data_IF_006009122699
#
_entry.id   IF_006009122699
#
_cell.length_a   1.000
_cell.length_b   1.000
_cell.length_c   1.000
_cell.angle_alpha   90.00
_cell.angle_beta   90.00
_cell.angle_gamma   90.00
#
_symmetry.space_group_name_H-M   'P 1'
#
loop_
_entity.id
_entity.type
_entity.pdbx_description
1 polymer ?
#
# COMPACT_ATOMS: atom_id res chain seq x y z
N UNK A 1 -38.27 4.34 -41.61
CA UNK A 1 -36.77 5.00 -42.61
C UNK A 1 -36.55 5.80 -41.68
N UNK A 2 -34.74 5.44 -41.20
CA UNK A 2 -34.10 6.84 -40.92
C UNK A 2 -32.29 5.83 -40.88
N UNK A 3 -31.95 6.04 -41.89
CA UNK A 3 -30.63 5.75 -42.57
C UNK A 3 -29.40 6.56 -41.48
N UNK A 4 -28.73 5.47 -40.53
CA UNK A 4 -27.46 6.66 -40.16
C UNK A 4 -26.16 6.28 -41.37
N UNK A 5 -25.26 7.61 -41.55
CA UNK A 5 -25.16 8.00 -42.53
C UNK A 5 -22.97 7.29 -42.73
N UNK A 6 -22.49 7.00 -43.29
CA UNK A 6 -21.35 6.06 -44.45
C UNK A 6 -20.65 4.98 -43.68
N UNK A 7 -20.44 4.70 -44.46
CA UNK A 7 -20.02 2.77 -44.39
C UNK A 7 -18.54 2.27 -44.17
N UNK A 8 -18.62 0.68 -43.79
CA UNK A 8 -17.46 -0.08 -43.65
C UNK A 8 -17.17 -0.20 -44.77
N UNK A 9 -15.73 -0.25 -44.47
CA UNK A 9 -14.47 -0.72 -46.08
C UNK A 9 -14.04 -2.12 -45.88
N UNK A 10 -14.38 -2.87 -46.74
CA UNK A 10 -13.95 -3.73 -46.80
C UNK A 10 -12.19 -4.21 -47.64
N UNK A 11 -11.61 -5.05 -47.00
CA UNK A 11 -10.31 -5.30 -48.43
C UNK A 11 -10.15 -6.01 -48.90
N UNK A 12 -9.40 -6.06 -50.32
CA UNK A 12 -9.24 -6.81 -51.30
C UNK A 12 -9.37 -6.25 -52.27
N UNK A 13 -8.31 -6.15 -53.38
CA UNK A 13 -6.68 -6.88 -53.45
C UNK A 13 -6.22 -6.47 -55.24
N UNK A 14 -5.31 -5.78 -54.93
CA UNK A 14 -4.23 -6.09 -56.04
C UNK A 14 -4.04 -5.57 -57.48
N UNK A 15 -3.61 -4.78 -58.38
CA UNK A 15 -2.92 -5.05 -59.50
C UNK A 15 -3.18 -3.80 -60.69
N UNK A 16 -2.35 -2.98 -60.94
CA UNK A 16 -2.15 -2.02 -62.15
C UNK A 16 -1.77 -0.78 -61.88
N UNK A 17 -1.12 0.14 -61.75
CA UNK A 17 -0.72 1.09 -62.27
C UNK A 17 0.99 1.06 -62.46
N UNK A 18 1.72 0.68 -63.19
CA UNK A 18 3.25 1.15 -63.47
C UNK A 18 3.23 2.12 -64.16
N UNK A 19 4.31 3.21 -62.89
CA UNK A 19 4.78 4.58 -63.64
C UNK A 19 5.77 4.33 -62.79
N UNK A 20 7.54 4.30 -63.26
CA UNK A 20 8.69 4.70 -62.77
C UNK A 20 9.17 5.86 -61.79
N UNK A 21 9.69 5.47 -61.17
CA UNK A 21 11.47 6.31 -60.51
C UNK A 21 11.63 5.52 -59.50
N UNK A 22 13.05 5.60 -59.06
CA UNK A 22 13.43 4.58 -58.05
C UNK A 22 13.47 4.72 -56.56
N UNK A 23 13.16 3.78 -55.64
CA UNK A 23 12.95 3.79 -54.38
C UNK A 23 13.99 3.28 -54.05
N UNK A 24 14.77 3.87 -52.63
CA UNK A 24 16.12 3.20 -52.64
C UNK A 24 15.96 1.80 -51.87
N UNK A 25 16.57 0.90 -52.08
CA UNK A 25 16.69 -0.66 -51.36
C UNK A 25 16.29 -0.45 -50.08
N UNK A 26 15.74 -1.48 -49.99
CA UNK A 26 15.38 -2.11 -48.51
C UNK A 26 16.14 -3.53 -48.25
N UNK A 27 17.41 -2.75 -47.25
CA UNK A 27 18.17 -3.47 -47.07
C UNK A 27 17.67 -4.17 -45.35
N UNK A 28 16.30 -4.67 -45.29
CA UNK A 28 16.45 -5.35 -43.65
C UNK A 28 16.76 -5.91 -43.02
N UNK A 29 17.36 -7.19 -43.65
CA UNK A 29 17.71 -8.69 -43.71
C UNK A 29 19.09 -8.25 -44.10
N UNK A 30 20.04 -7.56 -43.44
CA UNK A 30 21.55 -8.15 -43.34
C UNK A 30 21.54 -8.16 -42.10
N UNK A 31 22.29 -9.59 -41.78
CA UNK A 31 23.05 -9.48 -40.22
C UNK A 31 23.50 -8.03 -39.62
N UNK A 32 23.26 -7.49 -38.13
CA UNK A 32 23.66 -6.61 -37.92
C UNK A 32 25.21 -6.77 -37.95
N UNK A 33 26.33 -5.84 -38.36
CA UNK A 33 27.98 -6.34 -38.27
C UNK A 33 28.24 -6.21 -37.36
N UNK A 34 29.03 -6.59 -36.39
CA UNK A 34 29.30 -6.59 -35.18
C UNK A 34 29.90 -5.38 -35.14
N UNK A 35 29.22 -4.41 -34.01
CA UNK A 35 29.33 -3.37 -33.81
C UNK A 35 31.37 -3.32 -32.97
N UNK A 36 31.68 -2.78 -34.11
CA UNK A 36 32.96 -2.58 -33.71
C UNK A 36 33.28 -1.57 -32.41
N UNK A 37 33.97 -2.48 -31.59
CA UNK A 37 34.24 -2.25 -30.06
C UNK A 37 34.82 -0.89 -30.03
N UNK A 38 33.92 0.18 -30.22
CA UNK A 38 34.17 1.81 -29.74
C UNK A 38 34.94 1.48 -28.06
N UNK A 39 35.90 2.05 -27.85
CA UNK A 39 36.75 1.89 -27.08
C UNK A 39 35.69 1.82 -25.36
N UNK A 40 35.37 0.80 -24.37
CA UNK A 40 35.03 0.83 -22.91
C UNK A 40 34.73 2.27 -22.52
N UNK A 41 34.00 2.91 -23.54
CA UNK A 41 33.03 4.05 -22.91
C UNK A 41 32.25 4.02 -22.07
N UNK A 42 31.98 4.73 -21.09
CA UNK A 42 31.10 4.96 -19.98
C UNK A 42 29.80 5.47 -21.06
N UNK A 43 28.63 5.28 -21.10
CA UNK A 43 27.20 5.74 -21.70
C UNK A 43 27.10 7.59 -20.87
N UNK A 44 26.75 8.04 -21.53
CA UNK A 44 26.38 9.62 -21.29
C UNK A 44 24.94 9.97 -21.24
N UNK A 45 24.37 10.60 -20.44
CA UNK A 45 23.23 11.09 -19.91
C UNK A 45 22.54 11.40 -21.07
N UNK A 46 22.88 12.22 -22.09
CA UNK A 46 22.06 12.25 -22.91
C UNK A 46 22.25 11.17 -24.13
N UNK A 47 23.02 9.99 -24.07
CA UNK A 47 23.26 8.73 -24.80
C UNK A 47 22.15 7.89 -24.14
N UNK A 48 21.45 7.98 -22.84
CA UNK A 48 20.55 7.32 -22.50
C UNK A 48 18.73 7.70 -22.65
N UNK A 49 18.21 6.16 -22.75
CA UNK A 49 16.71 6.67 -23.31
C UNK A 49 15.73 7.48 -22.42
N UNK A 50 15.15 8.09 -23.45
CA UNK A 50 14.61 9.56 -22.42
C UNK A 50 13.24 8.91 -21.43
N UNK A 51 13.15 7.64 -21.27
CA UNK A 51 12.15 7.10 -19.90
C UNK A 51 12.77 6.96 -19.34
N UNK A 52 14.39 6.74 -18.73
CA UNK A 52 15.09 6.24 -18.20
C UNK A 52 15.71 8.19 -17.50
N UNK A 53 15.67 8.88 -17.88
CA UNK A 53 16.05 10.67 -17.75
C UNK A 53 15.03 10.66 -16.28
N UNK A 54 14.09 10.90 -15.96
CA UNK A 54 13.00 10.57 -14.83
C UNK A 54 13.55 9.82 -13.70
N UNK A 55 13.57 8.77 -13.91
CA UNK A 55 13.96 7.79 -13.00
C UNK A 55 15.51 7.80 -12.35
N UNK A 56 16.32 8.32 -13.59
CA UNK A 56 17.84 8.95 -13.08
C UNK A 56 17.85 10.03 -11.95
N UNK A 57 17.25 11.20 -12.31
CA UNK A 57 17.52 12.14 -12.21
C UNK A 57 16.26 11.90 -10.57
N UNK A 58 14.98 11.48 -10.74
CA UNK A 58 14.57 11.41 -9.26
C UNK A 58 14.85 10.75 -8.44
N UNK A 59 15.97 9.47 -8.51
CA UNK A 59 16.89 8.58 -7.48
C UNK A 59 18.00 9.39 -7.51
N UNK A 60 19.13 9.59 -8.08
CA UNK A 60 20.48 10.10 -8.03
C UNK A 60 20.86 11.52 -7.29
N UNK A 61 19.43 12.57 -7.61
CA UNK A 61 19.89 13.80 -7.63
C UNK A 61 18.90 14.23 -6.61
N UNK A 62 18.86 15.08 -5.56
CA UNK A 62 17.90 15.91 -4.48
C UNK A 62 17.17 16.72 -5.16
N UNK A 63 15.97 17.44 -5.04
CA UNK A 63 15.70 18.36 -5.23
C UNK A 63 16.10 19.73 -4.93
N UNK A 64 16.99 19.73 -3.84
CA UNK A 64 17.52 20.64 -3.39
C UNK A 64 19.34 20.81 -4.48
N UNK A 65 19.26 19.69 -4.70
CA UNK A 65 20.74 19.98 -5.51
C UNK A 65 20.07 20.14 -7.09
N UNK A 66 18.92 20.08 -7.53
CA UNK A 66 18.45 20.17 -8.68
C UNK A 66 17.72 21.65 -9.22
N UNK A 67 17.51 22.20 -7.70
CA UNK A 67 16.70 23.66 -7.27
C UNK A 67 18.23 24.83 -7.38
N UNK A 68 19.22 24.36 -7.32
CA UNK A 68 20.54 25.40 -7.49
C UNK A 68 21.13 24.68 -8.96
N UNK A 69 21.13 23.84 -9.52
CA UNK A 69 21.76 23.60 -10.88
C UNK A 69 20.55 23.87 -12.16
N UNK A 70 19.30 23.48 -11.85
CA UNK A 70 18.56 23.77 -13.27
C UNK A 70 18.25 25.31 -13.43
N UNK A 71 18.12 26.76 -12.76
CA UNK A 71 17.86 27.70 -12.71
C UNK A 71 18.96 28.45 -13.44
N UNK A 72 19.99 27.64 -13.53
CA UNK A 72 20.96 28.39 -14.48
C UNK A 72 21.57 28.66 -15.41
N UNK A 73 20.39 27.21 -16.33
CA UNK A 73 20.08 26.66 -18.13
C UNK A 73 19.14 27.45 -18.28
N UNK A 74 17.95 27.78 -17.32
CA UNK A 74 16.21 27.62 -17.12
C UNK A 74 15.80 29.15 -17.24
N UNK A 75 15.09 29.12 -17.75
CA UNK A 75 14.30 30.24 -17.75
C UNK A 75 13.31 30.63 -15.67
N UNK A 76 13.86 29.60 -15.23
CA UNK A 76 13.03 28.92 -14.09
C UNK A 76 14.00 30.27 -12.89
N UNK A 77 12.30 30.68 -12.29
CA UNK A 77 12.99 31.17 -10.75
C UNK A 77 13.26 30.14 -9.36
N UNK A 78 14.39 30.05 -9.12
CA UNK A 78 14.87 29.08 -7.99
C UNK A 78 13.90 29.08 -6.75
N UNK A 79 13.22 30.16 -6.52
CA UNK A 79 12.65 30.05 -4.85
C UNK A 79 11.10 29.89 -5.50
N UNK A 80 10.81 30.11 -6.34
CA UNK A 80 9.07 29.99 -7.09
C UNK A 80 8.63 28.73 -7.77
N UNK A 81 9.75 28.44 -8.14
CA UNK A 81 9.24 27.35 -9.03
C UNK A 81 9.27 25.55 -8.46
N UNK A 82 8.04 25.25 -8.32
CA UNK A 82 7.69 24.11 -7.79
C UNK A 82 8.53 23.00 -7.78
N UNK A 83 9.03 21.66 -7.23
CA UNK A 83 9.99 20.81 -7.42
C UNK A 83 9.58 20.22 -8.62
N UNK A 84 8.16 19.62 -8.67
CA UNK A 84 7.65 19.48 -10.50
C UNK A 84 8.72 19.96 -11.55
N UNK A 85 8.29 20.90 -11.72
CA UNK A 85 8.75 21.97 -13.14
C UNK A 85 10.32 21.92 -12.84
N UNK A 86 11.08 22.14 -11.49
CA UNK A 86 12.69 22.09 -11.72
C UNK A 86 12.94 20.12 -11.82
N UNK A 87 12.00 19.31 -11.81
CA UNK A 87 12.08 17.71 -11.59
C UNK A 87 12.12 17.90 -13.29
N UNK A 88 11.07 18.54 -14.11
CA UNK A 88 10.94 18.26 -15.50
C UNK A 88 11.81 19.13 -16.31
N UNK A 89 11.96 20.26 -16.01
CA UNK A 89 13.16 21.03 -16.70
C UNK A 89 14.53 19.86 -16.60
N UNK A 90 14.93 19.57 -15.36
CA UNK A 90 16.08 18.70 -15.19
C UNK A 90 16.53 17.39 -16.58
N UNK A 91 15.04 16.97 -16.58
CA UNK A 91 14.73 15.77 -17.27
C UNK A 91 15.05 15.82 -18.25
N UNK A 92 14.34 17.27 -19.16
CA UNK A 92 14.68 17.99 -20.57
C UNK A 92 16.13 18.27 -20.75
N UNK A 93 16.93 18.83 -19.62
CA UNK A 93 18.35 19.54 -19.99
C UNK A 93 18.80 17.60 -20.33
N UNK A 94 18.22 16.56 -19.57
CA UNK A 94 19.11 15.62 -19.01
C UNK A 94 18.73 14.44 -20.86
N UNK A 95 17.74 15.26 -21.90
CA UNK A 95 17.72 14.74 -23.51
C UNK A 95 18.47 15.97 -24.09
N UNK A 96 18.59 17.05 -23.79
CA UNK A 96 19.24 17.94 -25.19
C UNK A 96 20.51 17.79 -24.99
N UNK A 97 21.73 17.40 -24.34
CA UNK A 97 23.32 17.45 -24.61
C UNK A 97 23.94 18.33 -25.03
N UNK A 98 23.09 19.58 -24.69
CA UNK A 98 23.96 21.14 -24.21
C UNK A 98 24.27 21.04 -22.86
N UNK A 99 24.64 22.69 -22.20
CA UNK A 99 25.29 23.13 -21.35
C UNK A 99 24.53 22.15 -20.05
N UNK A 100 23.34 22.13 -19.67
CA UNK A 100 22.92 22.32 -18.78
C UNK A 100 22.93 20.60 -18.64
N UNK A 101 22.73 19.77 -19.83
CA UNK A 101 22.95 18.44 -19.91
C UNK A 101 24.23 17.60 -19.28
N UNK A 102 25.55 18.44 -19.74
CA UNK A 102 26.48 18.34 -18.85
C UNK A 102 26.96 18.73 -17.56
N UNK A 103 26.75 19.58 -17.56
CA UNK A 103 26.45 20.04 -15.43
C UNK A 103 25.92 19.23 -15.12
N UNK A 104 24.84 18.62 -15.25
CA UNK A 104 24.14 17.23 -14.83
C UNK A 104 24.84 16.09 -14.91
N UNK A 105 25.56 15.58 -15.88
CA UNK A 105 26.14 14.68 -15.89
C UNK A 105 27.45 14.70 -14.78
N UNK A 106 27.95 16.37 -14.80
CA UNK A 106 29.18 16.11 -13.79
C UNK A 106 28.66 16.41 -12.49
N UNK A 107 27.70 17.02 -12.38
CA UNK A 107 27.44 16.55 -11.16
C UNK A 107 27.08 15.55 -10.21
N UNK A 108 26.32 14.56 -11.37
CA UNK A 108 26.10 13.24 -11.07
C UNK A 108 27.26 12.33 -10.73
N UNK A 109 28.54 12.50 -11.60
CA UNK A 109 29.74 11.50 -11.64
C UNK A 109 30.67 12.12 -10.04
N UNK A 110 30.49 13.30 -10.00
CA UNK A 110 31.28 13.69 -8.79
C UNK A 110 30.46 13.12 -7.59
N UNK A 111 29.62 13.29 -7.52
CA UNK A 111 28.66 12.94 -6.46
C UNK A 111 28.65 11.07 -6.14
N UNK A 112 28.81 10.76 -7.39
CA UNK A 112 28.62 8.99 -7.31
C UNK A 112 29.78 8.53 -7.36
N UNK A 113 31.57 9.11 -8.15
CA UNK A 113 32.50 8.88 -7.82
C UNK A 113 33.08 7.53 -7.29
N UNK A 114 32.58 7.23 -6.18
CA UNK A 114 33.41 6.11 -5.24
C UNK A 114 32.59 5.25 -6.01
N UNK A 115 31.42 5.03 -6.43
CA UNK A 115 30.03 3.82 -6.88
C UNK A 115 30.97 3.72 -8.83
N UNK A 116 30.86 4.75 -9.22
CA UNK A 116 31.81 4.91 -10.39
C UNK A 116 32.73 4.11 -10.34
N UNK A 117 33.63 4.27 -9.38
CA UNK A 117 34.94 3.43 -9.38
C UNK A 117 34.96 2.06 -9.06
N UNK A 118 33.88 2.01 -7.95
CA UNK A 118 33.91 0.32 -8.07
C UNK A 118 33.38 -0.42 -8.82
N UNK A 119 31.92 -0.14 -9.62
CA UNK A 119 31.72 -0.55 -10.55
C UNK A 119 32.21 -0.91 -12.13
N UNK A 120 33.46 0.46 -12.08
CA UNK A 120 34.58 -0.21 -13.52
C UNK A 120 35.32 -1.08 -13.17
N UNK A 121 35.74 -2.12 -12.27
CA UNK A 121 36.13 -3.16 -12.22
C UNK A 121 35.65 -4.17 -12.86
N UNK A 122 34.01 -4.36 -12.99
CA UNK A 122 33.36 -5.24 -13.34
C UNK A 122 33.97 -5.31 -15.14
N UNK A 123 33.93 -6.55 -15.64
CA UNK A 123 34.19 -6.45 -17.36
C UNK A 123 33.33 -7.35 -18.10
N UNK A 124 31.78 -7.70 -17.35
CA UNK A 124 30.84 -8.21 -18.30
C UNK A 124 29.60 -7.69 -17.25
N UNK A 125 28.30 -8.27 -17.98
CA UNK A 125 26.97 -7.67 -17.69
C UNK A 125 26.45 -8.22 -16.34
N UNK A 126 26.89 -9.47 -16.44
CA UNK A 126 27.00 -10.21 -14.93
C UNK A 126 27.47 -10.00 -13.81
N UNK A 127 28.64 -9.37 -13.79
CA UNK A 127 29.69 -8.94 -12.66
C UNK A 127 28.83 -7.67 -12.28
N UNK A 128 28.33 -6.56 -13.17
CA UNK A 128 27.87 -5.36 -12.87
C UNK A 128 26.16 -5.70 -12.37
N UNK A 129 25.78 -6.60 -12.91
CA UNK A 129 24.46 -6.82 -12.13
C UNK A 129 24.58 -7.56 -10.59
N UNK A 130 25.34 -8.79 -10.60
CA UNK A 130 25.98 -8.90 -9.09
C UNK A 130 26.31 -7.43 -8.19
N UNK A 131 26.96 -7.15 -8.62
CA UNK A 131 27.55 -5.25 -7.95
C UNK A 131 26.09 -4.22 -7.46
N UNK A 132 25.25 -4.48 -8.15
CA UNK A 132 23.70 -4.10 -8.77
C UNK A 132 22.76 -4.61 -7.66
N UNK A 133 22.63 -6.05 -7.37
CA UNK A 133 22.01 -6.73 -6.62
C UNK A 133 22.80 -6.51 -4.83
N UNK A 134 23.76 -6.77 -4.67
CA UNK A 134 24.60 -5.99 -3.20
C UNK A 134 24.47 -4.90 -3.26
N UNK A 135 24.34 -3.63 -4.14
CA UNK A 135 23.84 -2.66 -3.49
C UNK A 135 22.53 -2.24 -3.36
N UNK A 136 21.44 -3.38 -3.77
CA UNK A 136 19.95 -3.27 -3.42
C UNK A 136 20.16 -3.90 -1.89
N UNK A 137 20.70 -4.64 -1.54
CA UNK A 137 21.02 -5.50 -0.61
C UNK A 137 21.45 -4.69 1.11
N UNK A 138 22.30 -3.36 0.61
CA UNK A 138 23.35 -2.50 1.60
C UNK A 138 22.23 -1.44 1.46
N UNK A 139 21.34 -1.06 0.64
CA UNK A 139 20.32 0.20 0.45
C UNK A 139 21.05 1.15 -0.23
N UNK A 140 22.54 1.19 -0.54
CA UNK A 140 23.46 1.94 -1.87
C UNK A 140 22.86 2.02 -3.26
N UNK A 141 21.55 2.51 -3.35
CA UNK A 141 20.69 2.45 -4.23
C UNK A 141 20.71 3.76 -5.55
N UNK A 142 20.94 5.00 -5.10
CA UNK A 142 21.33 5.87 -6.26
C UNK A 142 22.58 5.84 -6.77
N UNK A 143 23.59 5.71 -5.83
CA UNK A 143 25.34 5.78 -6.47
C UNK A 143 25.18 4.53 -7.54
N UNK A 144 24.57 3.51 -6.96
CA UNK A 144 24.54 2.14 -8.04
C UNK A 144 24.11 2.18 -8.87
N UNK A 145 22.62 2.69 -8.91
CA UNK A 145 21.73 2.94 -10.19
C UNK A 145 22.47 4.00 -10.49
N UNK A 146 23.11 5.04 -10.97
CA UNK A 146 23.96 5.47 -11.81
C UNK A 146 24.89 5.21 -12.85
N UNK A 147 25.81 4.04 -11.47
CA UNK A 147 26.82 3.07 -12.29
C UNK A 147 26.68 2.46 -13.12
N UNK A 148 25.50 1.50 -12.73
CA UNK A 148 24.80 0.53 -14.25
C UNK A 148 24.33 1.35 -14.91
N UNK A 149 23.39 2.07 -15.02
CA UNK A 149 22.77 3.18 -16.44
C UNK A 149 23.99 3.55 -17.43
N UNK A 150 25.15 3.87 -16.97
CA UNK A 150 26.48 4.47 -17.44
C UNK A 150 27.39 3.83 -17.72
N UNK A 151 27.07 2.20 -17.39
CA UNK A 151 28.56 1.17 -17.28
C UNK A 151 28.37 1.04 -18.80
N UNK A 152 29.64 0.84 -19.74
CA UNK A 152 30.25 0.30 -21.00
C UNK A 152 29.38 -1.18 -20.87
N UNK A 153 29.55 -2.14 -20.25
CA UNK A 153 29.61 -3.59 -19.81
C UNK A 153 27.96 -3.93 -19.91
N UNK A 154 26.87 -2.40 -19.50
CA UNK A 154 25.75 -3.18 -18.85
C UNK A 154 24.71 -3.03 -19.98
N UNK A 155 24.07 -4.33 -20.40
CA UNK A 155 23.08 -4.69 -21.35
C UNK A 155 22.10 -3.77 -21.05
N UNK A 156 21.24 -3.78 -21.52
CA UNK A 156 19.85 -3.31 -21.69
C UNK A 156 18.80 -4.24 -20.54
N UNK A 157 18.91 -5.36 -20.89
CA UNK A 157 18.56 -6.35 -19.97
C UNK A 157 18.80 -5.80 -18.58
N UNK A 158 20.08 -5.64 -18.02
CA UNK A 158 20.87 -5.50 -16.75
C UNK A 158 20.14 -3.69 -16.44
N UNK A 159 20.10 -3.28 -17.10
CA UNK A 159 19.55 -1.60 -17.25
C UNK A 159 17.48 -1.68 -16.81
N UNK A 160 17.43 -2.54 -17.57
CA UNK A 160 15.52 -2.68 -17.20
C UNK A 160 15.67 -3.32 -15.47
N UNK A 161 16.41 -4.01 -15.59
CA UNK A 161 16.39 -4.78 -13.79
C UNK A 161 16.13 -3.87 -13.38
N UNK A 162 17.41 -3.09 -13.10
CA UNK A 162 17.78 -1.94 -11.63
C UNK A 162 16.73 -0.82 -12.57
N UNK A 163 16.30 -0.46 -13.51
CA UNK A 163 15.39 0.04 -13.80
C UNK A 163 13.87 -0.13 -12.86
N UNK A 164 13.50 -1.00 -13.15
CA UNK A 164 12.28 -2.21 -12.84
C UNK A 164 12.10 -2.04 -11.17
N UNK A 165 13.79 -2.41 -10.27
CA UNK A 165 13.49 -2.53 -9.03
C UNK A 165 13.64 -0.78 -8.34
N UNK A 166 14.22 -0.14 -9.27
CA UNK A 166 13.98 1.63 -8.57
C UNK A 166 12.45 2.27 -8.85
N UNK A 167 12.16 1.32 -9.74
CA UNK A 167 10.64 2.04 -10.03
C UNK A 167 9.52 1.30 -9.17
N UNK A 168 9.77 0.14 -8.72
CA UNK A 168 9.02 -0.90 -7.60
C UNK A 168 9.39 -0.31 -6.50
N UNK A 169 10.66 0.37 -5.81
CA UNK A 169 10.74 0.71 -4.46
C UNK A 169 10.04 1.97 -4.46
N UNK A 170 10.01 3.14 -5.65
CA UNK A 170 9.56 4.44 -5.42
C UNK A 170 7.78 4.42 -5.32
N UNK A 171 7.23 3.32 -5.52
CA UNK A 171 5.99 2.98 -5.87
C UNK A 171 5.73 2.82 -4.27
N UNK A 172 6.70 1.81 -3.66
CA UNK A 172 6.35 1.21 -2.04
C UNK A 172 6.62 1.96 -1.18
N UNK A 173 7.87 2.96 -1.40
CA UNK A 173 7.83 4.24 -0.43
C UNK A 173 6.85 4.94 -0.65
N UNK A 174 6.27 5.22 -2.05
CA UNK A 174 5.01 6.22 -2.44
C UNK A 174 3.66 5.75 -1.14
N UNK A 175 3.77 4.76 -1.30
CA UNK A 175 2.52 3.77 -0.78
C UNK A 175 2.60 4.25 1.25
N UNK A 176 3.84 3.44 1.48
CA UNK A 176 4.35 3.69 2.65
C UNK A 176 4.19 5.08 3.39
N UNK A 177 4.82 6.10 2.54
CA UNK A 177 4.35 7.47 3.02
C UNK A 177 3.15 7.57 2.98
N UNK A 178 2.21 7.59 2.14
CA UNK A 178 0.79 7.85 2.06
C UNK A 178 -0.32 7.25 3.50
N UNK A 179 0.73 5.86 3.81
CA UNK A 179 -0.55 5.55 5.43
C UNK A 179 0.45 5.86 6.32
N UNK A 180 1.70 5.77 6.12
CA UNK A 180 2.48 7.49 7.46
C UNK A 180 1.52 8.44 7.52
N UNK A 181 1.04 9.41 6.39
CA UNK A 181 0.83 10.99 6.51
C UNK A 181 -0.94 10.39 6.82
N UNK A 182 -1.29 9.39 6.57
CA UNK A 182 -2.99 9.29 6.97
C UNK A 182 -2.95 8.76 8.55
N UNK A 183 -2.08 8.30 9.18
CA UNK A 183 -1.61 8.01 10.65
C UNK A 183 -0.70 9.22 11.57
N UNK A 184 -0.42 10.16 10.67
CA UNK A 184 0.34 11.11 11.67
C UNK A 184 -1.43 12.31 11.44
N UNK A 185 -2.15 12.41 10.48
CA UNK A 185 -3.39 13.07 10.25
C UNK A 185 -4.45 12.38 11.83
N UNK A 186 -4.20 11.52 12.15
CA UNK A 186 -4.62 10.71 12.76
C UNK A 186 -4.62 10.79 14.28
N UNK A 187 -3.16 10.78 14.31
CA UNK A 187 -3.04 10.80 15.28
C UNK A 187 -2.73 12.55 15.90
N UNK A 188 -2.87 13.91 14.88
CA UNK A 188 -2.81 14.91 15.14
C UNK A 188 -4.61 15.28 16.15
N UNK A 189 -4.71 14.78 15.51
CA UNK A 189 -7.14 14.88 15.53
C UNK A 189 -7.17 14.33 16.76
N UNK A 190 -6.67 13.09 17.62
CA UNK A 190 -6.62 12.08 18.81
C UNK A 190 -6.16 13.20 19.33
N UNK A 191 -4.63 13.79 19.63
CA UNK A 191 -3.76 14.46 20.33
C UNK A 191 -4.85 15.44 20.28
N UNK A 192 -5.66 16.19 19.95
CA UNK A 192 -6.44 17.53 19.79
C UNK A 192 -7.45 17.04 20.71
N UNK A 193 -8.30 16.20 20.30
CA UNK A 193 -9.38 15.92 21.11
C UNK A 193 -9.13 15.26 22.19
N UNK A 194 -8.41 15.07 23.14
CA UNK A 194 -7.30 14.48 24.17
C UNK A 194 -7.24 15.66 24.91
N UNK A 195 -6.91 16.80 24.46
CA UNK A 195 -6.23 18.12 24.55
C UNK A 195 -7.67 18.57 25.24
N UNK A 196 -8.07 18.85 24.40
CA UNK A 196 -9.87 18.89 24.51
C UNK A 196 -10.54 19.02 25.62
N UNK A 197 -10.67 17.54 25.94
CA UNK A 197 -10.79 16.41 27.34
C UNK A 197 -10.33 16.65 28.13
N UNK A 198 -9.23 16.68 28.51
CA UNK A 198 -8.29 17.14 29.61
C UNK A 198 -8.75 18.67 29.94
N UNK A 199 -8.42 19.50 29.65
CA UNK A 199 -9.12 20.76 29.52
C UNK A 199 -10.34 21.21 30.04
N UNK A 200 -11.42 20.31 29.45
CA UNK A 200 -12.78 20.07 30.37
C UNK A 200 -12.51 19.68 31.53
N UNK A 201 -11.59 18.44 32.10
CA UNK A 201 -11.91 17.65 32.83
C UNK A 201 -10.74 18.79 34.01
N UNK A 202 -9.87 19.54 33.74
CA UNK A 202 -9.31 20.58 34.63
C UNK A 202 -10.06 21.17 35.03
N UNK A 203 -11.09 22.05 34.14
CA UNK A 203 -11.70 23.22 34.55
C UNK A 203 -13.26 22.43 35.38
N UNK A 204 -13.83 21.37 35.35
CA UNK A 204 -14.84 20.40 36.52
C UNK A 204 -14.09 20.59 37.66
N UNK A 205 -13.06 20.46 37.65
CA UNK A 205 -12.18 19.64 39.08
C UNK A 205 -11.92 21.19 39.64
N UNK A 206 -11.63 22.29 39.19
CA UNK A 206 -11.08 23.56 39.20
C UNK A 206 -12.23 24.32 40.06
N UNK A 207 -13.54 24.05 39.33
CA UNK A 207 -14.74 24.14 39.92
C UNK A 207 -15.38 23.60 40.90
N UNK A 208 -15.33 22.11 40.91
CA UNK A 208 -15.34 21.47 42.31
C UNK A 208 -14.68 21.48 43.34
N UNK A 209 -13.41 22.11 43.18
CA UNK A 209 -12.67 22.35 44.31
C UNK A 209 -13.30 23.70 44.56
N UNK A 210 -13.28 24.81 43.72
CA UNK A 210 -14.15 25.62 44.49
C UNK A 210 -15.20 26.34 45.13
N UNK A 211 -15.98 25.38 44.76
CA UNK A 211 -17.08 25.05 45.03
C UNK A 211 -17.16 23.92 46.84
N UNK A 212 -16.46 23.56 46.56
CA UNK A 212 -15.72 22.47 48.00
C UNK A 212 -14.97 24.06 49.53
N UNK A 213 -14.09 24.67 48.81
CA UNK A 213 -13.78 25.61 49.17
C UNK A 213 -14.30 26.52 50.23
N UNK A 214 -15.59 26.96 49.34
CA UNK A 214 -17.13 27.96 49.55
C UNK A 214 -17.38 27.07 50.73
N UNK A 215 -18.01 26.15 50.28
CA UNK A 215 -18.80 25.38 51.13
C UNK A 215 -17.82 24.92 53.14
N UNK A 216 -16.88 24.78 53.17
CA UNK A 216 -15.90 24.86 54.07
C UNK A 216 -15.71 25.79 54.65
N UNK A 217 -15.52 27.50 53.76
CA UNK A 217 -15.65 28.82 54.56
C UNK A 217 -17.24 28.54 54.95
N UNK A 218 -18.40 28.27 54.49
CA UNK A 218 -19.51 29.03 54.61
C UNK A 218 -20.19 28.14 56.46
N UNK A 219 -19.35 26.90 56.36
CA UNK A 219 -19.43 25.98 57.37
C UNK A 219 -18.63 26.64 59.12
N UNK A 220 -17.43 26.91 57.95
CA UNK A 220 -16.88 27.41 59.32
C UNK A 220 -17.04 28.83 60.05
N UNK A 221 -17.55 29.68 58.95
CA UNK A 221 -18.68 31.06 59.32
C UNK A 221 -19.74 30.63 60.39
N UNK A 222 -20.48 29.55 59.95
CA UNK A 222 -21.52 29.45 60.82
C UNK A 222 -21.12 28.55 62.40
N UNK A 223 -20.20 27.92 62.23
CA UNK A 223 -19.05 27.18 63.31
C UNK A 223 -18.65 28.46 64.14
N UNK A 224 -18.22 29.31 63.67
CA UNK A 224 -17.73 30.45 64.59
C UNK A 224 -18.81 31.67 65.34
N UNK A 225 -19.90 31.52 64.01
CA UNK A 225 -21.10 32.11 64.89
C UNK A 225 -21.78 31.51 65.70
N UNK A 226 -22.06 30.11 66.11
CA UNK A 226 -22.53 29.49 67.11
C UNK A 226 -21.63 29.25 68.18
N UNK A 227 -19.87 28.98 68.26
CA UNK A 227 -19.15 29.16 69.28
C UNK A 227 -19.04 30.60 69.60
N UNK A 228 -19.45 31.87 69.40
CA UNK A 228 -19.72 33.24 69.80
C UNK A 228 -21.02 33.06 70.36
N UNK A 229 -21.87 32.52 70.09
CA UNK A 229 -23.30 32.53 70.85
C UNK A 229 -23.41 31.95 71.82
N UNK A 230 -22.52 30.12 72.44
CA UNK A 230 -22.23 29.65 72.95
C UNK A 230 -21.45 30.06 74.06
N UNK A 231 -20.30 31.39 73.68
CA UNK A 231 -19.73 32.06 74.65
C UNK A 231 -20.56 33.29 75.24
N UNK A 232 -21.66 33.87 74.76
CA UNK A 232 -22.26 35.04 75.15
C UNK A 232 -23.62 34.27 76.13
N UNK A 233 -23.59 33.29 75.98
CA UNK A 233 -24.54 32.37 76.07
C UNK A 233 -24.25 31.40 77.37
N UNK A 234 -23.04 32.32 78.42
CA UNK A 234 -23.19 31.87 79.76
C UNK A 234 -24.25 32.24 80.95
N UNK A 235 -25.64 31.47 79.70
CA UNK A 235 -26.47 31.30 81.29
C UNK A 235 -26.12 29.79 81.66
N UNK A 236 -26.73 29.35 82.19
CA UNK A 236 -26.93 27.42 82.49
C UNK A 236 -28.18 26.64 82.07
N UNK A 237 -27.99 27.11 80.44
CA UNK A 237 -28.71 26.28 79.51
C UNK A 237 -28.21 25.14 78.87
N UNK A 238 -29.49 24.08 79.08
CA UNK A 238 -29.43 23.09 78.84
C UNK A 238 -28.11 22.37 77.60
N UNK A 239 -26.83 22.31 77.61
CA UNK A 239 -25.76 22.03 76.94
C UNK A 239 -25.63 20.52 76.78
N UNK A 240 -26.94 19.48 77.87
CA UNK A 240 -26.55 18.24 77.22
C UNK A 240 -27.81 18.10 75.72
N UNK A 241 -28.84 19.02 75.09
CA UNK A 241 -29.86 18.88 74.10
C UNK A 241 -29.04 19.40 73.14
N UNK A 242 -28.33 20.46 73.17
CA UNK A 242 -27.24 21.19 72.10
C UNK A 242 -26.54 19.62 71.38
N UNK A 243 -25.20 19.28 72.56
CA UNK A 243 -24.67 18.01 72.35
C UNK A 243 -25.37 17.35 71.52
N UNK A 244 -26.66 16.58 72.39
CA UNK A 244 -26.98 15.66 71.57
C UNK A 244 -27.53 15.47 69.62
N UNK A 245 -28.13 17.21 69.90
CA UNK A 245 -28.16 17.41 68.42
C UNK A 245 -27.28 17.19 67.30
N UNK A 246 -25.86 17.88 67.83
CA UNK A 246 -24.79 17.83 67.09
C UNK A 246 -24.12 16.35 66.88
N UNK A 247 -24.22 15.53 68.00
CA UNK A 247 -24.11 14.46 67.80
C UNK A 247 -24.95 13.33 67.07
N UNK A 248 -26.09 13.71 67.10
CA UNK A 248 -27.20 13.03 65.88
C UNK A 248 -26.51 13.45 64.13
N UNK A 249 -26.75 14.90 64.31
CA UNK A 249 -26.19 15.62 62.79
C UNK A 249 -24.48 14.81 62.63
N UNK A 250 -23.54 14.22 63.71
CA UNK A 250 -22.23 14.06 63.40
C UNK A 250 -22.58 12.39 62.47
N UNK A 251 -23.56 11.65 63.42
CA UNK A 251 -23.74 10.56 63.43
C UNK A 251 -24.29 10.38 62.03
N UNK A 252 -25.27 11.10 61.68
CA UNK A 252 -25.72 10.98 60.18
C UNK A 252 -25.20 11.59 59.08
N UNK A 253 -24.44 12.54 59.20
CA UNK A 253 -23.11 12.49 58.03
C UNK A 253 -22.17 11.69 57.97
N UNK A 254 -21.67 10.81 59.44
CA UNK A 254 -20.33 9.54 59.18
C UNK A 254 -21.64 8.38 58.39
N UNK A 255 -23.12 8.19 58.77
CA UNK A 255 -23.63 7.34 57.73
C UNK A 255 -23.91 7.58 56.56
N UNK A 256 -23.54 8.97 56.50
CA UNK A 256 -23.88 9.37 54.28
C UNK A 256 -22.52 9.08 53.77
N UNK A 257 -21.13 9.80 54.62
CA UNK A 257 -19.94 8.90 53.96
C UNK A 257 -19.26 7.56 54.25
N UNK A 258 -19.82 6.65 55.37
CA UNK A 258 -20.15 5.80 54.49
C UNK A 258 -20.33 4.93 53.33
N UNK A 259 -22.07 5.03 52.70
CA UNK A 259 -22.44 4.90 51.98
C UNK A 259 -21.61 5.41 50.50
N UNK A 260 -21.34 6.49 50.72
CA UNK A 260 -20.63 6.92 49.32
C UNK A 260 -19.28 6.29 49.45
N UNK A 261 -18.48 5.86 50.51
CA UNK A 261 -17.74 5.02 50.09
C UNK A 261 -17.69 3.45 49.65
N UNK A 262 -18.96 2.84 50.47
CA UNK A 262 -19.51 2.06 49.68
C UNK A 262 -19.37 1.39 48.71
N UNK A 263 -20.71 3.05 48.08
CA UNK A 263 -20.92 3.18 46.35
C UNK A 263 -19.55 2.90 45.22
N UNK A 264 -18.47 4.10 46.20
CA UNK A 264 -17.13 4.26 45.20
C UNK A 264 -16.40 2.61 45.18
N UNK A 265 -16.22 2.01 46.31
CA UNK A 265 -15.74 0.74 46.32
C UNK A 265 -16.25 -0.47 45.73
N UNK A 266 -18.04 -0.11 45.34
CA UNK A 266 -18.31 -1.07 44.59
C UNK A 266 -18.13 -0.87 42.83
N UNK A 267 -18.28 0.51 42.64
CA UNK A 267 -17.78 1.10 41.15
C UNK A 267 -16.52 0.93 40.94
N UNK A 268 -15.31 0.63 41.99
CA UNK A 268 -14.00 0.75 41.83
C UNK A 268 -14.31 -0.73 41.04
N UNK A 269 -14.91 -1.89 42.09
CA UNK A 269 -14.68 -3.11 41.88
C UNK A 269 -14.85 -4.01 40.52
N UNK A 270 -16.70 -3.05 40.33
CA UNK A 270 -17.11 -3.17 38.90
C UNK A 270 -15.65 -3.02 37.51
N UNK A 271 -15.64 -1.88 37.80
CA UNK A 271 -14.32 -1.43 36.49
C UNK A 271 -13.35 -2.06 36.68
N UNK A 272 -12.91 -2.68 38.04
CA UNK A 272 -11.26 -3.76 37.93
C UNK A 272 -12.13 -4.61 37.14
N UNK A 273 -13.20 -5.65 37.31
CA UNK A 273 -13.51 -7.20 36.51
C UNK A 273 -13.80 -6.87 35.34
N UNK A 274 -14.45 -5.91 34.79
CA UNK A 274 -14.41 -5.38 33.27
C UNK A 274 -13.12 -5.31 32.57
N UNK A 275 -12.45 -4.75 33.41
CA UNK A 275 -11.35 -4.02 32.69
C UNK A 275 -10.12 -5.81 32.79
N UNK A 276 -10.48 -6.69 34.09
CA UNK A 276 -9.88 -7.50 33.19
C UNK A 276 -10.43 -9.40 32.71
N UNK A 277 -11.36 -8.85 32.24
CA UNK A 277 -12.75 -9.52 31.23
C UNK A 277 -11.77 -9.14 30.04
N UNK A 278 -12.08 -7.89 30.09
CA UNK A 278 -11.15 -7.08 28.64
C UNK A 278 -10.47 -7.70 28.20
N UNK A 279 -9.16 -7.77 29.19
CA UNK A 279 -7.82 -8.43 28.87
C UNK A 279 -7.91 -9.88 28.74
N UNK A 280 -8.50 -10.61 29.20
CA UNK A 280 -9.08 -12.06 28.72
C UNK A 280 -9.45 -12.12 27.25
N UNK A 281 -10.57 -11.35 27.25
CA UNK A 281 -10.81 -11.39 25.88
C UNK A 281 -9.92 -10.96 24.69
N UNK A 282 -8.89 -10.25 24.88
CA UNK A 282 -8.41 -8.94 24.32
C UNK A 282 -6.98 -10.46 24.19
N UNK A 283 -6.85 -11.31 24.67
CA UNK A 283 -5.25 -12.32 24.93
C UNK A 283 -5.89 -13.92 24.28
N UNK A 284 -7.49 -13.86 24.29
CA UNK A 284 -8.10 -14.96 23.41
C UNK A 284 -8.36 -14.71 22.37
N UNK A 285 -8.18 -13.49 21.71
CA UNK A 285 -8.27 -13.09 20.31
C UNK A 285 -7.11 -13.08 19.98
N UNK A 286 -5.86 -12.69 20.70
CA UNK A 286 -4.67 -12.75 20.04
C UNK A 286 -3.78 -13.84 19.47
N UNK A 287 -4.69 -14.88 20.72
CA UNK A 287 -3.98 -16.73 20.60
C UNK A 287 -5.03 -17.35 19.25
N UNK A 288 -6.07 -16.93 19.22
CA UNK A 288 -7.23 -17.22 18.58
C UNK A 288 -6.67 -17.05 16.97
N UNK A 289 -6.49 -15.53 16.82
CA UNK A 289 -5.50 -15.00 15.54
C UNK A 289 -4.20 -15.87 15.09
N UNK A 290 -3.16 -15.81 16.03
CA UNK A 290 -1.82 -16.67 15.84
C UNK A 290 -2.35 -18.21 15.25
N UNK A 291 -3.18 -18.81 16.07
CA UNK A 291 -3.67 -20.04 15.52
C UNK A 291 -3.96 -20.17 14.11
N UNK A 292 -4.73 -19.11 13.99
CA UNK A 292 -5.85 -18.92 12.10
C UNK A 292 -4.01 -19.05 11.60
N UNK A 293 -3.22 -17.88 11.92
CA UNK A 293 -1.94 -17.42 11.10
C UNK A 293 -0.86 -19.09 10.91
N UNK A 294 -0.86 -19.90 12.04
CA UNK A 294 -0.14 -21.07 11.83
C UNK A 294 -1.01 -22.39 10.99
N UNK A 295 -2.12 -22.06 10.96
CA UNK A 295 -3.45 -23.04 10.21
C UNK A 295 -3.59 -22.77 8.54
N UNK A 296 -3.02 -21.19 8.66
CA UNK A 296 -3.23 -20.91 7.08
C UNK A 296 -1.01 -20.70 6.77
N UNK A 297 -0.95 -20.81 7.28
CA UNK A 297 0.95 -21.51 6.86
C UNK A 297 1.17 -22.63 6.38
N UNK A 298 0.40 -23.45 7.56
CA UNK A 298 0.11 -25.39 7.17
C UNK A 298 -0.28 -25.68 5.93
N UNK A 299 -1.57 -25.22 5.98
CA UNK A 299 -2.67 -25.32 4.80
C UNK A 299 -1.78 -24.94 2.91
N UNK A 300 -0.99 -23.70 3.31
CA UNK A 300 -0.08 -23.33 2.30
C UNK A 300 0.98 -24.03 1.48
N UNK A 301 1.60 -24.44 2.83
CA UNK A 301 2.84 -25.38 2.46
C UNK A 301 2.32 -26.59 2.00
N UNK A 302 1.02 -27.49 2.41
CA UNK A 302 0.30 -28.58 1.99
C UNK A 302 0.05 -28.15 0.87
N UNK A 303 -0.71 -26.94 0.65
CA UNK A 303 -0.99 -27.10 -1.14
C UNK A 303 0.49 -26.80 -1.92
N UNK A 304 1.52 -26.32 -1.63
CA UNK A 304 2.47 -26.05 -2.19
C UNK A 304 2.95 -27.66 -2.17
N UNK A 305 3.14 -28.55 -1.35
CA UNK A 305 3.81 -29.86 -1.49
C UNK A 305 2.65 -30.91 -2.07
N UNK A 306 1.67 -30.46 -1.75
CA UNK A 306 0.48 -31.64 -3.22
C UNK A 306 0.72 -30.92 -4.38
N UNK A 307 1.22 -30.33 -4.89
CA UNK A 307 1.45 -29.41 -6.39
C UNK A 307 2.82 -30.48 -6.84
N UNK A 308 2.58 -31.35 -7.45
CA UNK A 308 4.07 -32.04 -7.80
C UNK A 308 4.53 -31.11 -9.05
N UNK A 309 5.65 -30.79 -8.88
CA UNK A 309 6.80 -30.08 -10.05
C UNK A 309 6.30 -31.72 -10.92
N UNK A 310 5.86 -31.05 -12.08
CA UNK A 310 5.03 -31.77 -13.16
C UNK A 310 6.07 -32.02 -14.24
N UNK A 311 6.59 -32.60 -14.77
CA UNK A 311 7.69 -32.27 -16.01
C UNK A 311 6.59 -32.18 -17.41
N UNK A 312 6.80 -31.18 -18.05
CA UNK A 312 6.06 -30.68 -19.52
C UNK A 312 5.48 -32.57 -20.02
N UNK A 313 4.12 -32.51 -20.52
CA UNK A 313 3.69 -33.32 -20.93
C UNK A 313 2.51 -33.90 -20.96
N UNK A 314 1.85 -34.35 -20.08
CA UNK A 314 0.54 -34.99 -20.18
C UNK A 314 -0.69 -33.99 -18.86
N UNK A 315 -1.07 -33.80 -18.76
CA UNK A 315 -2.49 -32.99 -18.08
C UNK A 315 -3.50 -34.05 -17.37
N UNK A 316 -3.01 -34.52 -16.05
CA UNK A 316 -3.42 -35.48 -15.46
C UNK A 316 -4.72 -35.57 -14.89
N UNK A 317 -5.26 -34.33 -15.07
CA UNK A 317 -6.70 -34.30 -14.18
C UNK A 317 -7.51 -33.85 -15.61
N UNK A 318 -8.87 -34.29 -16.14
CA UNK A 318 -9.97 -34.27 -17.08
C UNK A 318 -10.15 -32.93 -16.82
N UNK A 319 -10.66 -32.41 -15.94
CA UNK A 319 -11.48 -31.12 -15.64
C UNK A 319 -10.25 -29.96 -15.38
N UNK A 320 -9.22 -30.04 -15.91
CA UNK A 320 -8.38 -29.00 -16.31
C UNK A 320 -8.08 -28.93 -17.79
N UNK A 321 -8.80 -29.53 -18.34
CA UNK A 321 -8.29 -29.50 -20.28
C UNK A 321 -9.32 -28.42 -21.06
N UNK A 322 -10.18 -27.82 -19.63
CA UNK A 322 -11.01 -26.90 -20.27
C UNK A 322 -10.17 -25.78 -19.99
N UNK A 323 -9.33 -25.82 -19.21
CA UNK A 323 -8.18 -24.27 -18.96
C UNK A 323 -7.34 -24.21 -20.76
N UNK A 324 -7.35 -25.00 -21.41
CA UNK A 324 -6.34 -25.02 -22.70
C UNK A 324 -6.64 -23.48 -23.31
N UNK A 325 -5.90 -22.81 -23.60
CA UNK A 325 -6.66 -21.57 -24.69
C UNK A 325 -6.49 -20.45 -23.94
N UNK A 326 -7.65 -20.82 -22.67
CA UNK A 326 -8.09 -19.75 -22.33
C UNK A 326 -7.39 -19.00 -21.50
N UNK A 327 -8.14 -17.57 -21.27
CA UNK A 327 -7.29 -16.31 -20.25
C UNK A 327 -8.53 -16.50 -19.32
N UNK A 328 -7.65 -16.74 -17.98
CA UNK A 328 -8.67 -16.25 -16.71
C UNK A 328 -7.76 -15.34 -16.24
N UNK A 329 -8.97 -14.55 -15.68
CA UNK A 329 -8.58 -13.59 -14.73
C UNK A 329 -8.62 -13.26 -13.28
N UNK A 330 -7.91 -13.83 -12.50
CA UNK A 330 -7.57 -14.57 -11.08
C UNK A 330 -8.16 -13.03 -10.34
N UNK A 331 -9.07 -12.37 -9.53
CA UNK A 331 -9.15 -11.25 -8.65
C UNK A 331 -9.20 -11.36 -7.29
N UNK A 332 -7.96 -11.14 -6.17
CA UNK A 332 -8.20 -10.99 -4.92
C UNK A 332 -6.61 -12.60 -4.75
N UNK A 333 -7.02 -13.22 -3.44
CA UNK A 333 -7.02 -14.40 -2.90
C UNK A 333 -4.98 -14.09 -2.82
N UNK A 334 -4.57 -15.40 -2.31
CA UNK A 334 -3.43 -15.15 -1.30
C UNK A 334 -1.99 -15.67 -2.29
N UNK A 335 -1.24 -14.91 -1.89
CA UNK A 335 -0.43 -14.67 -2.97
C UNK A 335 0.54 -16.16 -3.17
N UNK A 336 0.69 -17.06 -1.94
CA UNK A 336 1.07 -18.57 -2.30
C UNK A 336 0.38 -19.27 -3.51
N UNK A 337 -0.92 -19.63 -2.94
CA UNK A 337 -2.22 -19.73 -3.54
C UNK A 337 -2.21 -19.80 -5.26
N UNK A 338 -1.81 -18.16 -5.48
CA UNK A 338 -2.12 -17.75 -6.69
C UNK A 338 -0.90 -17.76 -7.43
N UNK A 339 0.58 -18.28 -7.18
CA UNK A 339 1.59 -18.98 -7.78
C UNK A 339 1.24 -20.14 -8.24
N UNK A 340 0.68 -20.89 -6.86
CA UNK A 340 0.20 -22.32 -7.62
C UNK A 340 -0.70 -22.34 -8.45
N UNK A 341 -1.93 -21.64 -8.61
CA UNK A 341 -3.01 -21.63 -9.63
C UNK A 341 -2.48 -21.11 -11.10
N UNK A 342 -1.40 -20.02 -11.30
CA UNK A 342 -0.53 -19.64 -12.15
C UNK A 342 -0.16 -20.70 -12.80
N UNK A 343 1.03 -21.45 -12.00
CA UNK A 343 1.44 -22.72 -13.05
C UNK A 343 0.59 -24.03 -12.82
N UNK A 344 -0.60 -23.93 -12.48
CA UNK A 344 -1.76 -25.24 -12.85
C UNK A 344 -2.24 -24.67 -14.25
N UNK A 345 -2.23 -23.65 -14.05
CA UNK A 345 -3.17 -23.36 -15.26
C UNK A 345 -2.00 -22.96 -16.77
N UNK A 346 -1.21 -22.53 -16.51
CA UNK A 346 0.03 -22.38 -17.42
C UNK A 346 0.59 -24.02 -17.78
N UNK A 347 0.31 -24.97 -17.18
CA UNK A 347 0.42 -26.06 -17.47
C UNK A 347 -0.23 -26.76 -18.57
N UNK A 348 -1.11 -26.36 -18.44
CA UNK A 348 -2.36 -27.11 -19.53
C UNK A 348 -2.49 -26.20 -20.82
N UNK A 349 -1.89 -25.17 -21.40
CA UNK A 349 -1.92 -23.91 -22.36
C UNK A 349 -2.77 -22.91 -21.59
N UNK A 350 -3.28 -22.87 -20.91
CA UNK A 350 -4.41 -21.65 -20.09
C UNK A 350 -3.06 -20.82 -20.07
N UNK A 351 -3.72 -19.23 -19.54
CA UNK A 351 -3.02 -18.28 -19.18
C UNK A 351 -4.08 -17.63 -17.90
N UNK A 352 -2.98 -17.55 -16.81
CA UNK A 352 -3.93 -16.51 -15.83
C UNK A 352 -3.04 -15.69 -15.25
N UNK A 353 -4.22 -14.34 -14.97
CA UNK A 353 -3.74 -12.92 -15.35
C UNK A 353 -4.03 -12.93 -13.24
N UNK A 354 -2.96 -12.48 -12.48
CA UNK A 354 -4.01 -12.36 -11.05
C UNK A 354 -4.17 -10.80 -11.17
N UNK A 355 -5.23 -10.18 -10.21
CA UNK A 355 -5.39 -9.48 -10.18
C UNK A 355 -5.39 -9.06 -8.54
N UNK A 356 -5.43 -8.24 -8.04
CA UNK A 356 -5.46 -8.18 -6.38
C UNK A 356 -6.56 -7.59 -5.73
N UNK A 357 -7.61 -7.80 -6.61
CA UNK A 357 -8.65 -7.05 -6.30
C UNK A 357 -8.42 -5.65 -5.59
N UNK A 358 -8.26 -4.55 -6.04
CA UNK A 358 -8.46 -2.78 -5.87
C UNK A 358 -7.46 -2.21 -4.95
N UNK A 359 -6.74 -3.00 -4.86
CA UNK A 359 -5.17 -2.55 -3.84
C UNK A 359 -4.35 -1.47 -4.90
N UNK A 360 -4.45 -1.79 -6.10
CA UNK A 360 -3.80 -1.24 -7.63
C UNK A 360 -4.91 -0.73 -8.12
N UNK A 361 -6.00 0.50 -7.74
CA UNK A 361 -6.91 0.77 -9.22
C UNK A 361 -6.21 2.17 -9.85
N UNK A 362 -5.18 1.77 -10.37
CA UNK A 362 -5.01 2.69 -11.16
C UNK A 362 -6.08 2.70 -12.47
N UNK A 363 -6.84 3.46 -12.65
CA UNK A 363 -8.20 4.02 -12.93
C UNK A 363 -8.40 3.01 -14.53
N UNK A 364 -9.04 1.79 -14.35
CA UNK A 364 -8.93 1.10 -15.82
C UNK A 364 -8.04 0.34 -15.93
N UNK A 365 -7.53 0.00 -15.40
CA UNK A 365 -6.67 -1.30 -15.40
C UNK A 365 -7.40 -2.54 -15.44
N UNK A 366 -8.48 -2.56 -14.39
CA UNK A 366 -9.20 -3.96 -14.50
C UNK A 366 -10.43 -4.37 -15.20
N UNK A 367 -10.62 -3.15 -15.77
CA UNK A 367 -12.04 -3.30 -17.24
C UNK A 367 -10.98 -3.78 -17.96
N UNK A 368 -9.63 -3.15 -18.42
CA UNK A 368 -8.74 -3.72 -19.54
C UNK A 368 -8.81 -5.16 -19.60
N UNK A 369 -8.20 -5.39 -18.45
CA UNK A 369 -7.66 -6.80 -18.29
C UNK A 369 -8.60 -7.62 -18.05
N UNK A 370 -10.31 -7.50 -17.61
CA UNK A 370 -10.61 -8.39 -17.88
C UNK A 370 -11.71 -8.19 -19.62
N UNK A 371 -11.57 -7.49 -20.00
CA UNK A 371 -12.25 -6.77 -21.59
C UNK A 371 -11.85 -8.09 -22.23
N UNK A 372 -10.11 -9.05 -21.91
CA UNK A 372 -9.86 -9.59 -22.90
C UNK A 372 -9.50 -11.23 -22.13
N UNK A 373 -10.88 -10.88 -20.78
CA UNK A 373 -10.77 -12.66 -20.71
C UNK A 373 -11.85 -13.22 -20.76
N UNK A 374 -11.78 -14.70 -21.06
CA UNK A 374 -12.48 -15.63 -21.46
C UNK A 374 -13.34 -15.83 -19.74
N UNK A 375 -13.13 -15.81 -18.41
CA UNK A 375 -13.49 -15.96 -17.14
C UNK A 375 -13.17 -15.33 -16.71
N UNK A 376 -13.74 -14.48 -15.37
CA UNK A 376 -13.46 -13.84 -14.17
C UNK A 376 -13.42 -15.03 -12.81
N UNK A 377 -12.53 -15.31 -11.73
CA UNK A 377 -12.74 -15.70 -10.64
C UNK A 377 -12.24 -15.22 -9.59
N UNK A 378 -12.86 -15.14 -8.63
CA UNK A 378 -12.82 -14.59 -7.42
C UNK A 378 -12.80 -15.14 -6.27
N UNK A 379 -12.18 -15.10 -4.87
CA UNK A 379 -12.66 -16.06 -3.70
C UNK A 379 -12.85 -15.31 -2.54
N UNK A 380 -14.23 -15.09 -2.31
CA UNK A 380 -14.66 -14.69 -1.32
C UNK A 380 -14.30 -14.50 -0.27
N UNK A 381 -13.36 -15.09 0.39
CA UNK A 381 -12.81 -15.17 1.78
C UNK A 381 -11.74 -14.06 1.34
N UNK A 382 -11.21 -13.58 0.33
CA UNK A 382 -9.86 -13.02 -0.13
C UNK A 382 -10.23 -11.75 -1.33
N UNK A 383 -11.96 -11.28 -1.19
CA UNK A 383 -11.92 -10.01 -2.06
C UNK A 383 -13.04 -9.36 -1.11
N UNK A 384 -12.71 -7.62 -1.00
CA UNK A 384 -13.46 -6.92 -0.48
C UNK A 384 -14.64 -6.52 -0.93
N UNK A 385 -15.69 -6.08 -0.32
CA UNK A 385 -17.04 -5.86 -0.81
C UNK A 385 -17.21 -4.65 -2.25
N UNK A 386 -16.57 -3.86 -1.81
CA UNK A 386 -16.57 -2.82 -2.99
C UNK A 386 -15.67 -3.24 -4.08
N UNK A 387 -14.57 -4.02 -4.09
CA UNK A 387 -13.86 -4.87 -5.19
C UNK A 387 -15.09 -5.63 -6.21
N UNK A 388 -15.34 -6.73 -5.95
CA UNK A 388 -16.39 -7.14 -5.79
C UNK A 388 -17.55 -6.69 -6.60
N UNK A 389 -18.44 -5.63 -6.11
CA UNK A 389 -19.39 -4.80 -6.17
C UNK A 389 -18.84 -3.96 -7.66
N UNK A 390 -17.56 -3.61 -7.71
CA UNK A 390 -16.87 -3.18 -9.23
C UNK A 390 -16.78 -4.32 -10.39
N UNK A 391 -16.11 -5.45 -9.77
CA UNK A 391 -15.76 -6.52 -10.58
C UNK A 391 -17.21 -7.18 -11.57
N UNK A 392 -18.00 -7.18 -10.25
CA UNK A 392 -19.29 -7.38 -11.38
C UNK A 392 -19.83 -6.57 -12.64
N UNK A 393 -19.84 -5.45 -12.19
CA UNK A 393 -20.58 -4.38 -13.09
C UNK A 393 -19.55 -4.57 -14.30
N UNK A 394 -18.27 -4.59 -14.21
CA UNK A 394 -16.71 -4.40 -15.32
C UNK A 394 -17.15 -6.16 -16.08
N UNK A 395 -17.79 -6.78 -15.22
CA UNK A 395 -17.70 -8.24 -16.19
C UNK A 395 -19.15 -8.26 -16.90
N UNK A 396 -20.18 -7.89 -16.31
CA UNK A 396 -21.56 -7.46 -17.20
C UNK A 396 -21.22 -6.71 -18.14
N UNK A 397 -20.54 -5.25 -18.22
CA UNK A 397 -20.32 -4.45 -19.37
C UNK A 397 -19.48 -5.22 -20.40
N UNK A 398 -18.59 -6.25 -20.27
CA UNK A 398 -17.60 -6.74 -21.04
C UNK A 398 -18.58 -7.93 -21.93
N UNK A 399 -18.96 -8.72 -21.27
CA UNK A 399 -20.21 -9.88 -21.26
C UNK A 399 -19.25 -10.76 -21.17
N UNK A 400 -18.35 -11.02 -19.60
CA UNK A 400 -17.80 -11.76 -19.53
C UNK A 400 -18.31 -12.73 -18.02
N UNK A 401 -17.98 -14.30 -18.16
CA UNK A 401 -18.97 -14.59 -16.85
C UNK A 401 -17.91 -15.02 -15.93
N UNK A 402 -17.72 -14.39 -14.95
CA UNK A 402 -17.52 -14.42 -13.45
C UNK A 402 -17.66 -15.57 -12.12
N UNK A 403 -17.26 -16.16 -11.78
CA UNK A 403 -17.51 -17.45 -10.81
C UNK A 403 -16.84 -17.03 -9.08
N UNK A 404 -17.53 -17.18 -8.06
CA UNK A 404 -17.10 -17.00 -6.74
C UNK A 404 -16.72 -18.21 -6.55
N UNK A 405 -15.35 -18.29 -5.98
CA UNK A 405 -15.06 -19.55 -5.37
C UNK A 405 -15.14 -19.10 -3.98
N UNK A 406 -15.44 -20.16 -2.89
CA UNK A 406 -15.69 -20.49 -1.56
C UNK A 406 -14.60 -20.09 -0.74
N UNK A 407 -12.63 -20.47 -1.48
CA UNK A 407 -11.90 -20.10 -0.46
C UNK A 407 -10.96 -20.02 -1.49
N UNK A 408 -9.88 -19.00 -0.95
CA UNK A 408 -8.64 -18.72 -1.78
C UNK A 408 -7.88 -20.08 -2.42
N UNK A 409 -8.25 -21.12 -2.41
CA UNK A 409 -7.87 -22.62 -2.69
C UNK A 409 -7.37 -22.83 -4.30
N UNK A 410 -6.54 -23.71 -3.70
CA UNK A 410 -6.06 -24.39 -5.07
C UNK A 410 -7.03 -25.48 -5.56
N UNK A 411 -7.66 -26.39 -4.40
CA UNK A 411 -8.90 -27.18 -4.46
C UNK A 411 -9.82 -26.65 -4.82
N UNK A 412 -10.64 -25.50 -4.28
CA UNK A 412 -11.83 -24.50 -4.62
C UNK A 412 -11.45 -24.22 -6.21
N UNK A 413 -10.45 -23.85 -6.55
CA UNK A 413 -10.68 -23.65 -8.08
C UNK A 413 -10.67 -24.88 -9.28
N UNK A 414 -9.66 -26.16 -8.66
CA UNK A 414 -9.81 -27.28 -9.58
C UNK A 414 -11.14 -28.11 -9.50
N UNK A 415 -12.19 -27.38 -8.31
CA UNK A 415 -13.20 -27.96 -7.97
C UNK A 415 -14.32 -27.45 -9.22
N UNK A 416 -13.80 -25.63 -9.40
CA UNK A 416 -15.20 -25.05 -10.12
C UNK A 416 -14.61 -25.75 -11.43
N UNK A 417 -13.29 -25.85 -12.09
CA UNK A 417 -13.22 -25.99 -13.16
C UNK A 417 -13.47 -27.60 -13.69
N UNK A 418 -13.58 -28.72 -12.55
CA UNK A 418 -14.29 -29.94 -12.75
C UNK A 418 -15.53 -29.58 -13.28
N UNK A 419 -16.30 -28.86 -12.45
CA UNK A 419 -17.44 -28.64 -12.86
C UNK A 419 -18.20 -27.69 -14.15
N UNK A 420 -17.11 -26.83 -14.31
CA UNK A 420 -16.82 -26.02 -15.91
C UNK A 420 -17.25 -27.69 -17.18
N UNK A 421 -16.37 -28.72 -16.64
CA UNK A 421 -16.27 -29.57 -17.74
C UNK A 421 -16.87 -30.65 -17.77
N UNK A 422 -17.88 -30.57 -16.66
CA UNK A 422 -18.96 -31.67 -16.95
C UNK A 422 -19.97 -31.03 -17.91
N UNK A 423 -20.66 -31.95 -18.65
CA UNK A 423 -21.94 -31.69 -20.04
C UNK A 423 -22.71 -31.28 -19.00
N UNK A 424 -23.46 -30.21 -19.46
CA UNK A 424 -24.81 -29.85 -18.17
C UNK A 424 -25.91 -31.11 -18.78
N UNK A 425 -25.98 -31.93 -17.97
CA UNK A 425 -27.18 -33.10 -17.83
C UNK A 425 -28.33 -31.88 -17.73
N UNK A 426 -29.17 -32.18 -18.70
CA UNK A 426 -30.61 -31.74 -18.54
C UNK A 426 -31.34 -32.02 -17.31
N UNK A 427 -31.52 -30.85 -16.16
CA UNK A 427 -32.29 -31.42 -14.86
C UNK A 427 -33.95 -31.06 -15.62
N UNK A 428 -33.93 -32.06 -16.66
CA UNK A 428 -35.36 -32.45 -16.53
C UNK A 428 -35.61 -33.34 -15.50
N UNK A 429 -36.70 -33.22 -14.84
CA UNK A 429 -37.96 -33.87 -14.22
C UNK A 429 -37.11 -34.81 -13.18
N UNK A 430 -37.46 -33.86 -11.41
CA UNK A 430 -38.36 -34.37 -10.60
C UNK A 430 -38.60 -33.43 -9.44
#
# INVERSE_FOLDING_TARGET
MHTPPFRLARANGIGAALGDEPSPAAGCCAPAEPQSHAGRRRVRLAELDSHLHCSVIGTCMTTSELRKLVPRFTSLDRQRATDLEIHHEAVKLSSGGGEGCKALQKALDERHAHALRRFGAARDADAVLKLWEDAVRCGDIPPAYWAVMTHPDATTAVRQAAFGEVHMLSHLVGAANRADIRRLIALEEDNAALRDKLERQQERLQEAGARHEAAIRQMREHLSLLSVRADRLVEPCDTDAELRTLRDTLAARDKDLALQASLREAAEQRAMREHQEAQAVRAQLDDALAQLKISRAESEAMERAMLPAAPQGEARHPGLRQLQGKRIVYVGGRPGSNNALKSLVESTGGQLVVHDGGIEDRKGLLAATVARADMVVFPVDCIDHDSMSTLKRVCDRHEVAYYPLRTASVASFVELTTRMGMPAQETADA
#
